data_IF_438151408050
#
_entry.id   IF_438151408050
#
_cell.length_a   1.000
_cell.length_b   1.000
_cell.length_c   1.000
_cell.angle_alpha   90.00
_cell.angle_beta   90.00
_cell.angle_gamma   90.00
#
_symmetry.space_group_name_H-M   'P 1'
#
loop_
_entity.id
_entity.type
_entity.pdbx_description
1 polymer ?
#
# COMPACT_ATOMS: atom_id res chain seq x y z
N UNK A 1 -4.96 -11.53 23.95
CA UNK A 1 -5.52 -10.85 23.49
C UNK A 1 -6.98 -10.81 23.68
N UNK A 2 -7.54 -9.61 23.86
CA UNK A 2 -8.99 -9.58 23.36
C UNK A 2 -9.87 -9.69 22.44
N UNK A 3 -9.37 -9.41 21.24
CA UNK A 3 -10.07 -9.30 19.88
C UNK A 3 -8.30 -8.98 19.20
N UNK A 4 -8.95 -9.79 17.96
CA UNK A 4 -7.92 -9.65 16.86
C UNK A 4 -8.35 -9.02 15.47
N UNK A 5 -7.84 -8.84 14.71
CA UNK A 5 -8.68 -8.74 13.24
C UNK A 5 -7.56 -9.60 12.23
N UNK A 6 -8.30 -9.51 10.96
CA UNK A 6 -7.08 -9.54 9.24
C UNK A 6 -7.55 -8.53 8.40
N UNK A 7 -6.24 -8.18 8.63
CA UNK A 7 -6.26 -7.02 7.09
C UNK A 7 -5.78 -7.74 6.35
N UNK A 8 -6.45 -8.01 4.82
CA UNK A 8 -6.00 -8.28 3.61
C UNK A 8 -6.89 -7.77 2.58
N UNK A 9 -5.98 -8.02 1.56
CA UNK A 9 -6.09 -7.19 0.20
C UNK A 9 -7.13 -7.97 -0.86
N UNK A 10 -6.34 -9.07 -0.44
CA UNK A 10 -6.98 -10.21 -1.86
C UNK A 10 -7.96 -10.92 -0.98
N UNK A 11 -8.80 -10.91 -0.18
CA UNK A 11 -10.20 -11.09 0.16
C UNK A 11 -11.24 -10.82 -0.94
N UNK A 12 -10.98 -9.37 -1.27
CA UNK A 12 -11.67 -9.49 -2.31
C UNK A 12 -11.64 -9.74 -3.86
N UNK A 13 -10.91 -10.66 -4.10
CA UNK A 13 -10.30 -10.81 -5.58
C UNK A 13 -11.19 -11.94 -5.51
N UNK A 14 -11.20 -12.39 -6.52
CA UNK A 14 -12.48 -13.38 -7.97
C UNK A 14 -11.70 -14.91 -7.10
N UNK A 15 -12.06 -16.29 -6.72
CA UNK A 15 -11.54 -17.35 -6.02
C UNK A 15 -11.04 -17.70 -7.40
N UNK A 16 -11.18 -17.15 -8.95
CA UNK A 16 -9.66 -17.66 -9.65
C UNK A 16 -8.59 -16.36 -9.58
N UNK A 17 -8.60 -15.75 -8.71
CA UNK A 17 -7.46 -15.23 -8.46
C UNK A 17 -5.88 -15.75 -8.26
N UNK A 18 -4.94 -15.64 -8.10
CA UNK A 18 -4.06 -16.61 -7.49
C UNK A 18 -3.65 -16.19 -6.25
N UNK A 19 -3.84 -15.14 -6.04
CA UNK A 19 -4.03 -14.54 -4.47
C UNK A 19 -4.80 -14.50 -3.75
N UNK A 20 -5.77 -15.05 -4.28
CA UNK A 20 -7.22 -15.18 -3.77
C UNK A 20 -7.25 -15.57 -2.19
N UNK A 21 -7.68 -14.93 -1.21
CA UNK A 21 -7.95 -15.00 0.01
C UNK A 21 -9.15 -15.99 0.49
N UNK A 22 -9.60 -16.41 1.14
CA UNK A 22 -10.86 -17.69 1.31
C UNK A 22 -11.23 -16.48 2.57
N UNK A 23 -12.05 -16.04 2.94
CA UNK A 23 -12.72 -16.13 4.23
C UNK A 23 -13.25 -17.17 5.17
N UNK A 24 -13.83 -17.98 4.02
CA UNK A 24 -14.28 -19.15 5.16
C UNK A 24 -13.03 -20.21 5.68
N UNK A 25 -12.29 -20.54 5.08
CA UNK A 25 -10.52 -20.87 5.12
C UNK A 25 -9.83 -20.05 6.59
N UNK A 26 -10.14 -18.69 6.53
CA UNK A 26 -9.75 -18.19 7.97
C UNK A 26 -10.28 -17.86 8.90
N UNK A 27 -12.26 -18.50 8.69
CA UNK A 27 -12.65 -18.31 10.00
C UNK A 27 -12.52 -19.78 10.24
N UNK A 28 -12.50 -21.09 9.53
CA UNK A 28 -11.87 -22.43 10.12
C UNK A 28 -10.80 -22.28 10.89
N UNK A 29 -9.68 -21.72 10.06
CA UNK A 29 -8.40 -21.60 11.15
C UNK A 29 -8.30 -20.98 12.48
N UNK A 30 -9.43 -19.92 12.52
CA UNK A 30 -10.30 -19.38 13.74
C UNK A 30 -10.79 -20.65 14.76
N UNK A 31 -11.07 -21.43 14.61
CA UNK A 31 -12.15 -22.27 14.78
C UNK A 31 -11.53 -23.48 15.43
N UNK A 32 -10.21 -24.22 14.47
CA UNK A 32 -9.05 -24.89 14.66
C UNK A 32 -8.45 -24.45 16.06
N UNK A 33 -8.09 -23.38 16.02
CA UNK A 33 -7.11 -23.00 17.00
C UNK A 33 -7.83 -21.81 18.26
N UNK A 34 -9.10 -22.54 18.53
CA UNK A 34 -10.08 -22.14 19.40
C UNK A 34 -10.63 -20.40 19.88
N UNK A 35 -10.14 -19.90 18.80
CA UNK A 35 -9.90 -18.28 18.69
C UNK A 35 -11.46 -17.20 18.22
N UNK A 36 -11.99 -17.98 17.91
CA UNK A 36 -13.86 -17.49 16.99
C UNK A 36 -14.07 -16.49 17.80
N UNK A 37 -14.40 -16.61 19.21
CA UNK A 37 -14.28 -15.65 20.10
C UNK A 37 -13.88 -13.97 20.03
N UNK A 38 -12.47 -13.88 19.67
CA UNK A 38 -11.52 -13.68 19.48
C UNK A 38 -11.50 -12.28 18.11
N UNK A 39 -11.78 -13.80 17.24
CA UNK A 39 -11.58 -12.84 15.81
C UNK A 39 -12.71 -11.98 15.22
N UNK A 40 -12.52 -10.71 15.57
CA UNK A 40 -13.90 -9.71 15.52
C UNK A 40 -14.05 -8.80 14.01
N UNK A 41 -12.73 -8.74 13.91
CA UNK A 41 -12.21 -7.58 12.94
C UNK A 41 -11.87 -7.96 11.23
N UNK A 42 -12.49 -7.88 10.15
CA UNK A 42 -12.04 -7.88 8.77
C UNK A 42 -11.77 -7.11 8.21
N UNK A 43 -10.54 -6.09 7.37
CA UNK A 43 -10.31 -5.21 6.81
C UNK A 43 -9.79 -5.68 5.45
N UNK A 44 -10.71 -4.79 4.27
CA UNK A 44 -10.71 -5.20 2.95
C UNK A 44 -10.65 -3.94 2.12
N UNK A 45 -10.05 -4.02 0.82
CA UNK A 45 -10.58 -2.61 0.42
C UNK A 45 -12.30 -2.60 -0.12
N UNK A 46 -12.12 -1.24 0.13
CA UNK A 46 -13.89 -1.02 -0.65
C UNK A 46 -13.58 0.53 -1.38
N UNK A 47 -14.03 0.81 -2.59
CA UNK A 47 -13.58 1.68 -2.85
C UNK A 47 -14.94 1.87 -4.73
N UNK A 48 -14.95 2.60 -5.30
CA UNK A 48 -15.43 2.95 -6.50
C UNK A 48 -15.46 1.97 -7.50
N UNK A 49 -13.75 1.54 -7.87
CA UNK A 49 -13.00 0.73 -8.57
C UNK A 49 -13.20 -0.66 -7.81
N UNK A 50 -13.05 -1.00 -6.48
CA UNK A 50 -12.28 -1.87 -5.90
C UNK A 50 -13.62 -2.65 -4.92
N UNK A 51 -14.53 -2.95 -6.17
CA UNK A 51 -16.38 -3.55 -5.18
C UNK A 51 -16.20 -4.90 -5.37
N UNK A 52 -15.12 -5.77 -5.09
CA UNK A 52 -15.49 -7.47 -5.00
C UNK A 52 -15.90 -7.45 -3.47
N UNK A 53 -15.16 -6.89 -2.40
CA UNK A 53 -16.64 -7.05 -1.87
C UNK A 53 -18.23 -6.74 -1.01
N UNK A 54 -18.71 -6.35 -2.29
CA UNK A 54 -20.40 -5.95 -2.47
C UNK A 54 -20.55 -7.34 -3.10
N UNK A 55 -19.81 -7.58 -4.53
CA UNK A 55 -20.34 -8.76 -5.19
C UNK A 55 -20.54 -9.99 -4.60
N UNK A 56 -22.02 -10.40 -5.00
CA UNK A 56 -22.47 -11.70 -4.81
C UNK A 56 -21.49 -12.70 -4.60
N UNK A 57 -20.84 -14.15 -3.79
CA UNK A 57 -20.26 -15.10 -3.69
C UNK A 57 -20.72 -16.05 -2.71
N UNK A 58 -21.09 -16.07 -1.77
CA UNK A 58 -21.18 -17.09 -0.97
C UNK A 58 -22.62 -17.04 -0.75
N UNK A 59 -22.97 -18.44 -1.55
CA UNK A 59 -24.55 -18.53 -1.73
C UNK A 59 -25.38 -17.58 -1.66
N UNK A 60 -25.29 -16.19 -2.78
CA UNK A 60 -25.70 -14.87 -3.23
C UNK A 60 -25.24 -14.11 -2.00
N UNK A 61 -24.75 -14.17 -0.89
CA UNK A 61 -24.04 -13.22 0.12
C UNK A 61 -22.94 -12.89 -0.34
N UNK A 62 -22.54 -11.09 -0.50
CA UNK A 62 -21.40 -10.57 -0.61
C UNK A 62 -20.63 -11.08 0.82
N UNK A 63 -19.11 -10.30 0.51
CA UNK A 63 -17.92 -10.70 1.22
C UNK A 63 -18.51 -9.98 2.81
N UNK A 64 -19.39 -8.72 2.99
CA UNK A 64 -19.54 -7.97 3.54
C UNK A 64 -20.82 -9.03 4.47
N UNK A 65 -21.53 -9.18 4.04
CA UNK A 65 -22.60 -9.79 4.72
C UNK A 65 -22.58 -11.30 4.91
N UNK A 66 -21.64 -12.05 4.11
CA UNK A 66 -21.08 -13.28 5.02
C UNK A 66 -20.23 -12.79 5.89
N UNK A 67 -19.41 -12.75 6.32
CA UNK A 67 -18.47 -11.65 7.68
C UNK A 67 -19.54 -11.09 8.68
N UNK A 68 -20.60 -10.47 8.64
CA UNK A 68 -21.68 -10.27 9.48
C UNK A 68 -22.42 -11.21 9.70
N UNK A 69 -22.71 -12.16 9.17
CA UNK A 69 -23.42 -13.50 9.44
C UNK A 69 -22.18 -14.28 10.87
N UNK A 70 -21.23 -14.29 10.23
CA UNK A 70 -19.66 -14.87 11.16
C UNK A 70 -19.48 -13.69 12.63
N UNK A 71 -20.43 -12.93 12.62
CA UNK A 71 -20.20 -12.03 13.95
C UNK A 71 -19.30 -10.93 13.71
N UNK A 72 -18.02 -10.63 12.65
CA UNK A 72 -17.31 -9.63 12.08
C UNK A 72 -17.88 -8.65 11.93
N UNK A 73 -17.21 -7.65 12.58
CA UNK A 73 -17.09 -5.83 12.03
C UNK A 73 -16.32 -6.07 10.90
N UNK A 74 -16.79 -5.10 9.58
CA UNK A 74 -16.40 -4.76 8.43
C UNK A 74 -15.66 -3.69 8.75
N UNK A 75 -14.19 -3.34 8.13
CA UNK A 75 -13.66 -2.06 7.80
C UNK A 75 -13.13 -2.13 6.44
N UNK A 76 -13.62 -1.22 5.79
CA UNK A 76 -13.17 -0.65 3.96
C UNK A 76 -12.06 -0.29 4.33
N UNK A 77 -11.10 -0.43 3.93
CA UNK A 77 -9.71 0.54 3.04
C UNK A 77 -10.28 1.29 1.92
N UNK A 78 -8.70 2.14 1.52
CA UNK A 78 -8.51 2.74 0.43
C UNK A 78 -10.39 3.33 0.50
N UNK A 79 -10.71 4.28 0.10
CA UNK A 79 -11.54 4.71 0.18
C UNK A 79 -11.55 6.14 -0.64
N UNK A 80 -10.32 6.55 -1.41
CA UNK A 80 -10.26 7.74 -2.11
C UNK A 80 -9.19 7.26 -3.00
N UNK A 81 -8.73 5.74 -3.10
CA UNK A 81 -7.57 5.32 -3.88
C UNK A 81 -8.34 3.67 -4.33
N UNK A 82 -7.51 3.50 -5.42
CA UNK A 82 -7.74 2.24 -5.84
C UNK A 82 -6.77 1.59 -6.63
N UNK A 83 -6.26 0.21 -6.27
CA UNK A 83 -5.53 -0.63 -7.50
C UNK A 83 -5.93 -0.86 -8.44
N UNK A 84 -5.42 -0.72 -9.52
CA UNK A 84 -5.65 -1.11 -10.93
C UNK A 84 -4.61 -1.71 -11.75
N UNK A 85 -4.78 -2.80 -13.09
CA UNK A 85 -4.08 -2.98 -13.46
C UNK A 85 -2.70 -2.24 -14.08
N UNK A 86 -3.63 -1.10 -14.19
CA UNK A 86 -2.27 0.30 -14.79
C UNK A 86 -1.54 1.15 -13.41
N UNK A 87 -2.02 0.46 -12.08
CA UNK A 87 -1.83 0.93 -11.03
C UNK A 87 -2.63 1.90 -10.26
N UNK A 88 -1.95 2.75 -9.35
CA UNK A 88 -2.83 3.40 -8.53
C UNK A 88 -3.46 4.68 -8.63
N UNK A 89 -4.93 4.55 -8.36
CA UNK A 89 -6.07 5.16 -9.25
C UNK A 89 -6.22 5.86 -7.74
N UNK A 90 -6.39 7.45 -8.15
CA UNK A 90 -6.75 8.27 -7.12
C UNK A 90 -8.64 8.81 -7.61
N UNK A 91 -9.45 8.56 -6.57
CA UNK A 91 -10.86 8.32 -6.45
C UNK A 91 -11.26 9.87 -6.23
N UNK A 92 -10.26 10.63 -5.59
CA UNK A 92 -11.17 11.61 -5.04
C UNK A 92 -9.93 12.71 -5.26
N UNK A 93 -9.74 14.24 -6.10
CA UNK A 93 -9.02 15.18 -5.99
C UNK A 93 -8.78 15.93 -4.96
N UNK A 94 -8.10 16.34 -4.75
CA UNK A 94 -8.26 17.62 -3.76
C UNK A 94 -7.55 19.05 -4.39
N UNK A 95 -8.64 19.88 -4.65
CA UNK A 95 -7.78 21.13 -5.06
C UNK A 95 -6.48 21.38 -4.21
N UNK A 96 -5.29 21.18 -5.18
CA UNK A 96 -3.97 21.95 -4.87
C UNK A 96 -3.94 23.05 -5.13
N UNK A 97 -3.13 23.91 -4.61
CA UNK A 97 -2.83 25.07 -5.10
C UNK A 97 -1.53 25.40 -5.57
N UNK A 98 -1.60 25.70 -6.80
CA UNK A 98 -0.14 25.66 -7.71
C UNK A 98 0.80 25.91 -7.00
N UNK A 99 1.13 26.67 -6.02
CA UNK A 99 2.17 27.00 -5.96
C UNK A 99 2.57 26.22 -4.29
N UNK A 100 1.48 25.09 -4.05
CA UNK A 100 2.17 24.62 -3.06
C UNK A 100 3.05 22.96 -4.54
N UNK A 101 2.18 22.84 -5.41
CA UNK A 101 3.15 21.73 -6.47
C UNK A 101 4.46 22.58 -7.31
N UNK A 102 4.53 23.88 -7.33
CA UNK A 102 5.81 24.56 -7.69
C UNK A 102 6.29 24.36 -6.77
N UNK A 103 6.50 24.48 -5.62
CA UNK A 103 7.05 24.60 -4.66
C UNK A 103 7.68 23.44 -4.10
N UNK A 104 6.81 22.48 -3.80
CA UNK A 104 7.01 20.53 -4.02
C UNK A 104 8.20 20.03 -5.25
N UNK A 105 8.03 20.20 -6.20
CA UNK A 105 8.84 20.28 -7.18
C UNK A 105 10.09 20.57 -7.39
N UNK A 106 10.14 22.13 -7.09
CA UNK A 106 11.87 22.71 -6.66
C UNK A 106 12.25 21.90 -5.25
N UNK A 107 11.56 21.61 -4.60
CA UNK A 107 12.19 20.43 -3.57
C UNK A 107 12.32 19.32 -3.58
N UNK A 108 11.56 18.62 -4.52
CA UNK A 108 12.01 17.05 -5.38
C UNK A 108 13.23 17.36 -6.04
N UNK A 109 13.43 18.31 -7.19
CA UNK A 109 14.53 18.24 -8.04
C UNK A 109 15.55 18.83 -7.27
N UNK A 110 15.98 19.37 -6.40
CA UNK A 110 16.83 20.03 -5.09
C UNK A 110 17.35 18.58 -4.77
N UNK A 111 16.13 17.89 -4.14
CA UNK A 111 16.86 16.79 -3.64
C UNK A 111 17.46 15.88 -4.03
N UNK A 112 16.69 15.59 -5.06
CA UNK A 112 17.14 14.37 -6.37
C UNK A 112 19.00 15.14 -6.90
N UNK A 113 18.80 16.21 -7.33
CA UNK A 113 20.23 16.82 -7.91
C UNK A 113 21.38 16.64 -6.82
N UNK A 114 20.69 16.60 -5.13
CA UNK A 114 22.05 16.06 -4.05
C UNK A 114 22.05 14.65 -4.09
N UNK A 115 21.06 13.70 -4.35
CA UNK A 115 21.09 12.76 -4.58
C UNK A 115 22.38 11.94 -5.57
N UNK A 116 21.78 12.53 -6.78
CA UNK A 116 22.64 12.00 -7.90
C UNK A 116 24.25 12.58 -7.61
N UNK A 117 24.21 13.43 -7.28
CA UNK A 117 25.71 14.11 -6.91
C UNK A 117 26.37 13.33 -6.16
N UNK A 118 25.93 13.03 -4.83
CA UNK A 118 26.65 12.00 -4.04
C UNK A 118 26.62 10.39 -4.18
N UNK A 119 25.38 10.27 -4.83
CA UNK A 119 25.25 8.70 -5.45
C UNK A 119 27.03 8.78 -6.65
N UNK A 120 27.09 9.26 -7.08
CA UNK A 120 28.37 9.47 -8.10
C UNK A 120 29.54 9.61 -7.58
N UNK A 121 29.68 9.83 -6.46
CA UNK A 121 30.86 10.25 -5.19
C UNK A 121 30.72 8.38 -4.33
N UNK A 122 29.69 8.35 -4.45
CA UNK A 122 30.08 6.51 -3.87
C UNK A 122 30.41 5.91 -5.34
N UNK A 123 29.66 5.67 -6.39
CA UNK A 123 30.41 4.76 -7.38
C UNK A 123 31.66 5.52 -7.78
N UNK A 124 32.22 6.17 -7.93
CA UNK A 124 33.86 6.05 -7.51
C UNK A 124 35.02 5.86 -6.50
N UNK A 125 34.22 5.38 -5.60
CA UNK A 125 34.97 4.49 -4.40
C UNK A 125 34.64 2.90 -4.71
N UNK A 126 34.89 2.12 -5.53
CA UNK A 126 35.32 0.69 -5.64
C UNK A 126 34.57 -0.43 -5.14
N UNK A 127 33.45 -0.49 -4.89
CA UNK A 127 31.95 -0.91 -4.94
C UNK A 127 31.45 -1.55 -5.40
N UNK A 128 31.91 -2.24 -6.52
CA UNK A 128 30.74 -3.09 -8.60
C UNK A 128 29.75 -3.89 -8.26
N UNK A 129 29.28 -3.62 -6.80
CA UNK A 129 27.74 -4.36 -6.26
C UNK A 129 26.58 -3.80 -5.92
N UNK A 130 26.86 -2.46 -6.32
CA UNK A 130 25.69 -1.21 -6.08
C UNK A 130 24.92 -1.51 -8.07
N UNK A 131 23.88 -2.24 -8.05
CA UNK A 131 23.34 -1.72 -9.34
C UNK A 131 22.53 -0.36 -9.33
N UNK A 132 22.01 0.13 -10.45
CA UNK A 132 21.09 1.09 -10.16
C UNK A 132 19.75 0.89 -9.49
N UNK A 133 20.14 2.16 -8.54
CA UNK A 133 18.65 1.86 -8.07
C UNK A 133 17.57 1.89 -8.42
N UNK A 134 16.95 0.41 -8.55
CA UNK A 134 15.70 0.71 -9.66
C UNK A 134 14.75 1.42 -9.11
N UNK A 135 14.98 2.05 -7.23
CA UNK A 135 13.67 2.38 -6.73
C UNK A 135 13.93 4.02 -6.87
N UNK A 136 15.19 4.53 -7.06
CA UNK A 136 15.03 6.30 -7.67
C UNK A 136 14.30 6.70 -9.02
N UNK A 137 14.74 5.59 -9.79
CA UNK A 137 13.83 5.11 -11.23
C UNK A 137 12.59 4.95 -11.05
N UNK A 138 12.44 4.55 -9.81
CA UNK A 138 10.70 4.11 -9.45
C UNK A 138 9.96 5.43 -9.27
N UNK A 139 10.55 5.94 -7.88
CA UNK A 139 10.34 7.45 -7.98
C UNK A 139 9.99 8.33 -8.23
N UNK A 140 10.69 8.50 -9.56
CA UNK A 140 10.84 9.87 -10.49
C UNK A 140 9.45 9.00 -11.39
N UNK A 141 9.28 7.78 -11.86
CA UNK A 141 7.90 8.07 -12.54
C UNK A 141 6.80 8.25 -11.90
N UNK A 142 7.12 7.77 -10.39
CA UNK A 142 5.73 8.09 -9.79
C UNK A 142 5.58 9.68 -8.83
N UNK A 143 6.50 10.34 -9.18
CA UNK A 143 6.50 11.94 -8.77
C UNK A 143 5.63 12.48 -10.26
N UNK A 144 5.67 12.35 -11.29
CA UNK A 144 5.21 13.07 -12.72
C UNK A 144 3.61 12.76 -12.35
N UNK A 145 3.13 11.86 -11.59
CA UNK A 145 1.74 10.98 -11.51
C UNK A 145 0.87 11.75 -10.53
N UNK A 146 1.54 13.04 -9.95
CA UNK A 146 0.47 13.76 -8.96
C UNK A 146 0.25 12.72 -7.67
N UNK A 147 1.24 12.51 -6.93
CA UNK A 147 1.09 11.59 -5.70
C UNK A 147 0.62 12.59 -4.52
N UNK A 148 -0.26 12.18 -3.66
CA UNK A 148 -0.56 12.89 -2.68
C UNK A 148 0.64 13.52 -1.55
N UNK A 149 1.09 14.49 -1.05
CA UNK A 149 1.83 14.70 0.21
C UNK A 149 2.04 13.06 1.05
N UNK A 150 0.87 12.47 1.56
CA UNK A 150 0.89 11.53 2.33
C UNK A 150 1.55 10.53 1.69
N UNK A 151 1.42 10.23 0.15
CA UNK A 151 2.41 9.21 -0.57
C UNK A 151 3.54 9.21 -0.40
N UNK A 152 3.84 10.50 -0.65
CA UNK A 152 5.60 11.05 -0.55
C UNK A 152 6.09 10.59 0.63
N UNK A 153 5.61 11.28 1.11
CA UNK A 153 6.04 10.51 2.57
C UNK A 153 6.16 9.09 3.20
N UNK A 154 5.36 8.46 3.07
CA UNK A 154 5.25 7.10 3.00
C UNK A 154 6.50 6.70 2.16
N UNK A 155 6.67 6.70 0.54
CA UNK A 155 7.90 6.75 0.33
C UNK A 155 9.39 7.02 0.48
N UNK A 156 9.07 7.74 1.44
CA UNK A 156 10.46 8.68 1.66
C UNK A 156 10.49 8.07 3.13
N UNK A 157 9.74 8.00 3.78
CA UNK A 157 10.08 7.18 5.68
C UNK A 157 9.54 5.99 5.25
N UNK A 158 9.01 5.08 4.72
CA UNK A 158 9.06 3.65 4.06
C UNK A 158 10.02 2.99 3.48
N UNK A 159 10.77 3.78 2.03
CA UNK A 159 11.85 2.96 1.34
C UNK A 159 12.89 4.13 1.70
N UNK A 160 12.86 5.02 1.34
CA UNK A 160 13.91 5.89 0.75
C UNK A 160 14.99 6.12 1.56
N UNK A 161 14.79 6.71 3.09
CA UNK A 161 15.30 6.53 4.69
C UNK A 161 16.02 5.69 4.65
N UNK A 162 15.65 4.27 5.07
CA UNK A 162 15.59 3.02 5.50
C UNK A 162 16.94 2.65 4.30
N UNK A 163 16.55 3.04 3.33
CA UNK A 163 17.93 2.75 1.95
C UNK A 163 18.93 3.67 2.21
N UNK A 164 19.06 4.57 2.47
CA UNK A 164 20.23 5.68 2.61
C UNK A 164 20.69 5.38 3.87
N UNK A 165 19.93 5.09 4.95
CA UNK A 165 20.76 4.50 6.48
C UNK A 165 21.58 3.13 6.21
N UNK A 166 20.73 2.32 5.44
CA UNK A 166 21.57 1.43 4.59
C UNK A 166 23.35 1.23 4.00
N UNK A 167 23.07 2.31 3.13
CA UNK A 167 24.02 2.81 2.35
C UNK A 167 24.92 3.75 3.26
N UNK A 168 24.82 4.19 3.85
CA UNK A 168 25.68 5.45 4.53
C UNK A 168 26.10 4.74 6.38
N UNK A 169 25.60 4.00 6.75
CA UNK A 169 25.34 3.56 8.16
C UNK A 169 24.54 4.32 8.73
N UNK A 170 24.26 3.74 10.47
CA UNK A 170 23.37 4.28 11.14
C UNK A 170 23.78 5.55 11.85
N UNK A 171 24.26 6.01 11.54
CA UNK A 171 25.54 7.97 11.80
C UNK A 171 24.38 8.84 11.02
N UNK A 172 22.62 8.84 11.10
CA UNK A 172 22.10 9.90 10.61
C UNK A 172 21.25 10.28 11.54
#
# INVERSE_FOLDING_TARGET
IKSFGVSCNTLVESEDHEEYTDLLKLWKAAEEAGATENFKYLQFPLNLVEMGAVRPRFDNLNLIQKAQSLGLITIGNRPLNAFTSSGLLRLAESEIDEEVIANSNKVYESAMENLNSKWALVRESEDDHLEELPLVNQISEIWDKQISKDAVEQIFYGHFFPLIAKIYGKDL
#
